data_IF_467927195996
#
_entry.id   IF_467927195996
#
_cell.length_a   1.000
_cell.length_b   1.000
_cell.length_c   1.000
_cell.angle_alpha   90.00
_cell.angle_beta   90.00
_cell.angle_gamma   90.00
#
_symmetry.space_group_name_H-M   'P 1'
#
loop_
_entity.id
_entity.type
_entity.pdbx_description
1 polymer ?
#
# COMPACT_ATOMS: atom_id res chain seq x y z
N UNK A 1 -21.90 26.92 -14.58
CA UNK A 1 -21.85 25.51 -15.09
C UNK A 1 -22.03 24.93 -13.73
N UNK A 2 -23.26 23.68 -13.25
CA UNK A 2 -23.24 23.57 -12.58
C UNK A 2 -21.84 22.05 -12.89
N UNK A 3 -21.07 21.93 -12.09
CA UNK A 3 -20.12 21.08 -11.86
C UNK A 3 -21.04 19.32 -11.10
N UNK A 4 -21.60 18.76 -11.88
CA UNK A 4 -22.22 17.23 -11.49
C UNK A 4 -21.48 16.76 -10.92
N UNK A 5 -21.51 16.62 -9.51
CA UNK A 5 -20.59 15.77 -8.45
C UNK A 5 -21.27 14.38 -9.06
N UNK A 6 -19.72 13.76 -9.16
CA UNK A 6 -19.53 12.39 -9.29
C UNK A 6 -20.08 11.36 -8.47
N UNK A 7 -20.89 10.57 -8.55
CA UNK A 7 -21.17 9.38 -7.44
C UNK A 7 -19.58 8.87 -6.83
N UNK A 8 -19.15 8.91 -5.86
CA UNK A 8 -17.82 8.03 -5.13
C UNK A 8 -17.67 6.81 -5.92
N UNK A 9 -18.98 6.48 -5.79
CA UNK A 9 -18.56 5.00 -7.18
C UNK A 9 -18.61 5.44 -8.56
N UNK A 10 -18.84 6.22 -9.04
CA UNK A 10 -18.08 6.39 -10.64
C UNK A 10 -16.88 7.38 -10.50
N UNK A 11 -16.29 8.15 -9.31
CA UNK A 11 -15.18 8.59 -9.30
C UNK A 11 -14.31 6.90 -9.28
N UNK A 12 -13.68 6.51 -8.51
CA UNK A 12 -13.47 4.88 -8.15
C UNK A 12 -13.28 4.55 -9.76
N UNK A 13 -14.51 4.32 -10.35
CA UNK A 13 -14.69 3.44 -11.36
C UNK A 13 -13.79 4.78 -12.48
N UNK A 14 -13.72 5.83 -12.52
CA UNK A 14 -12.81 6.71 -13.56
C UNK A 14 -11.74 6.62 -13.16
N UNK A 15 -11.10 6.64 -11.98
CA UNK A 15 -9.29 6.08 -11.34
C UNK A 15 -9.25 4.74 -11.90
N UNK A 16 -9.93 3.46 -12.00
CA UNK A 16 -9.54 2.57 -12.53
C UNK A 16 -9.50 2.41 -14.29
N UNK A 17 -10.50 3.47 -14.45
CA UNK A 17 -10.67 3.21 -15.73
C UNK A 17 -9.31 4.35 -16.76
N UNK A 18 -8.36 5.28 -15.82
CA UNK A 18 -7.24 5.64 -16.21
C UNK A 18 -5.66 4.92 -15.79
N UNK A 19 -6.44 3.43 -15.75
CA UNK A 19 -5.06 2.70 -15.61
C UNK A 19 -4.14 3.30 -13.94
N UNK A 20 -5.07 3.79 -13.18
CA UNK A 20 -4.04 3.83 -11.75
C UNK A 20 -3.36 2.84 -10.94
N UNK A 21 -4.16 1.88 -11.26
CA UNK A 21 -3.85 0.28 -10.90
C UNK A 21 -3.13 -0.80 -12.03
N UNK A 22 -2.17 -0.37 -12.98
CA UNK A 22 -1.69 -0.65 -13.80
C UNK A 22 -0.47 -1.06 -12.61
N UNK A 23 -0.06 -2.45 -12.49
CA UNK A 23 1.17 -3.05 -11.87
C UNK A 23 2.21 -2.54 -13.03
N UNK A 24 2.32 -2.11 -14.35
CA UNK A 24 3.17 -1.83 -15.64
C UNK A 24 3.63 -0.41 -15.05
N UNK A 25 2.35 0.51 -14.96
CA UNK A 25 2.68 1.83 -14.66
C UNK A 25 3.66 2.53 -13.71
N UNK A 26 3.68 1.63 -12.67
CA UNK A 26 4.59 2.12 -11.63
C UNK A 26 6.02 1.75 -11.54
N UNK A 27 6.18 0.49 -12.74
CA UNK A 27 7.68 0.16 -12.67
C UNK A 27 9.01 0.72 -12.98
N UNK A 28 8.32 1.98 -13.56
CA UNK A 28 9.27 3.12 -14.03
C UNK A 28 9.23 4.69 -13.04
N UNK A 29 8.25 4.52 -12.20
CA UNK A 29 8.15 5.62 -11.38
C UNK A 29 9.07 5.70 -9.85
N UNK A 30 9.20 6.37 -9.91
CA UNK A 30 10.16 7.10 -8.57
C UNK A 30 8.89 6.46 -7.28
N UNK A 31 9.78 5.91 -5.79
CA UNK A 31 8.46 6.30 -4.65
C UNK A 31 7.57 7.48 -4.82
N UNK A 32 8.64 9.13 -4.60
CA UNK A 32 7.96 9.93 -4.46
C UNK A 32 6.95 10.53 -5.81
N UNK A 33 7.32 10.11 -7.36
CA UNK A 33 6.09 10.05 -7.98
C UNK A 33 4.84 9.17 -7.89
N UNK A 34 5.22 8.05 -7.12
CA UNK A 34 3.70 7.39 -6.85
C UNK A 34 3.02 7.98 -5.98
N UNK A 35 3.90 8.25 -4.27
CA UNK A 35 3.55 9.22 -3.14
C UNK A 35 2.49 10.44 -3.51
N UNK A 36 2.93 11.21 -4.54
CA UNK A 36 2.35 12.41 -5.26
C UNK A 36 1.05 12.08 -6.30
N UNK A 37 1.11 10.89 -6.82
CA UNK A 37 -0.15 10.25 -7.46
C UNK A 37 -1.12 9.88 -5.88
N UNK A 38 -0.59 9.37 -5.56
CA UNK A 38 -0.98 9.17 -4.02
C UNK A 38 -2.28 10.05 -3.46
N UNK A 39 -1.52 11.11 -3.51
CA UNK A 39 -2.03 12.29 -2.36
C UNK A 39 -3.12 13.02 -3.57
N UNK A 40 -2.87 13.25 -4.55
CA UNK A 40 -3.53 13.66 -5.48
C UNK A 40 -4.52 13.05 -5.68
N UNK A 41 -4.60 12.04 -6.54
CA UNK A 41 -6.00 10.80 -5.60
C UNK A 41 -7.13 11.34 -4.42
N UNK A 42 -6.50 10.91 -3.84
CA UNK A 42 -6.89 11.25 -2.27
C UNK A 42 -7.72 12.80 -1.97
N UNK A 43 -6.79 13.70 -2.08
CA UNK A 43 -7.86 14.86 -2.47
C UNK A 43 -9.07 14.92 -3.63
N UNK A 44 -9.05 14.64 -4.27
CA UNK A 44 -10.70 14.33 -5.07
C UNK A 44 -11.45 13.92 -4.14
N UNK A 45 -11.50 13.38 -2.63
CA UNK A 45 -12.35 12.77 -2.20
C UNK A 45 -12.33 13.85 -1.12
N UNK A 46 -13.65 14.61 -0.73
CA UNK A 46 -13.77 15.56 0.52
C UNK A 46 -14.32 14.91 2.03
N UNK A 47 -15.02 13.50 1.80
CA UNK A 47 -15.70 12.95 2.85
C UNK A 47 -14.57 11.56 3.40
N UNK A 48 -14.28 11.79 4.03
CA UNK A 48 -13.66 10.24 4.74
C UNK A 48 -14.31 8.98 4.41
N UNK A 49 -15.73 9.07 4.67
CA UNK A 49 -16.21 7.58 3.82
C UNK A 49 -15.98 7.22 2.48
N UNK A 50 -15.99 8.19 1.63
CA UNK A 50 -15.14 7.82 0.36
C UNK A 50 -13.95 7.16 0.18
N UNK A 51 -12.80 7.48 1.06
CA UNK A 51 -11.73 7.82 1.50
C UNK A 51 -11.84 6.05 1.80
N UNK A 52 -12.43 5.65 2.75
CA UNK A 52 -12.47 4.26 3.21
C UNK A 52 -13.26 4.03 2.05
N UNK A 53 -13.96 3.85 1.41
CA UNK A 53 -14.39 3.22 0.20
C UNK A 53 -13.43 2.77 -0.86
N UNK A 54 -12.59 3.90 -0.89
CA UNK A 54 -11.31 3.98 -2.25
C UNK A 54 -10.01 3.18 -1.46
N UNK A 55 -9.98 2.56 -0.06
CA UNK A 55 -8.95 1.69 0.49
C UNK A 55 -9.56 0.23 0.52
N UNK A 56 -10.63 0.22 0.62
CA UNK A 56 -10.98 -0.64 0.35
C UNK A 56 -11.45 -1.43 -1.20
N UNK A 57 -11.70 -0.99 -2.12
CA UNK A 57 -11.19 -1.21 -3.07
C UNK A 57 -9.86 -1.37 -3.86
N UNK A 58 -8.97 -0.42 -3.32
CA UNK A 58 -7.72 -0.61 -3.57
C UNK A 58 -7.39 -2.22 -3.01
N UNK A 59 -7.73 -2.33 -1.95
CA UNK A 59 -7.46 -4.19 -1.10
C UNK A 59 -8.14 -5.27 -1.80
N UNK A 60 -9.88 -4.89 -2.49
CA UNK A 60 -10.09 -5.77 -3.39
C UNK A 60 -9.55 -6.07 -4.57
N UNK A 61 -9.09 -4.70 -5.17
CA UNK A 61 -8.14 -4.68 -6.37
C UNK A 61 -6.85 -6.15 -6.34
N UNK A 62 -6.25 -6.30 -5.44
CA UNK A 62 -4.89 -6.94 -5.18
C UNK A 62 -5.32 -8.34 -5.15
N UNK A 63 -4.71 -8.83 -5.95
CA UNK A 63 -4.25 -10.29 -6.01
C UNK A 63 -4.58 -11.88 -4.81
N UNK A 64 -5.17 -12.31 -4.38
CA UNK A 64 -5.64 -12.96 -3.29
C UNK A 64 -4.09 -13.45 -3.28
N UNK A 65 -3.48 -13.80 -2.17
CA UNK A 65 -2.69 -15.18 -1.66
C UNK A 65 -2.96 -16.34 -1.58
N UNK A 66 -1.90 -16.99 -2.02
CA UNK A 66 -2.41 -18.99 -1.81
C UNK A 66 -2.69 -19.42 -0.61
N UNK A 67 -3.40 -19.63 -0.44
CA UNK A 67 -3.59 -20.57 1.16
C UNK A 67 -2.28 -20.76 1.81
N UNK A 68 -1.56 -21.55 0.70
CA UNK A 68 -0.18 -21.74 1.06
C UNK A 68 0.57 -20.96 1.60
N UNK A 69 0.36 -19.98 0.92
CA UNK A 69 1.46 -18.63 2.17
C UNK A 69 1.02 -17.80 3.11
N UNK A 70 -0.67 -18.13 3.79
CA UNK A 70 -1.23 -17.33 4.79
C UNK A 70 -0.60 -18.48 6.43
N UNK A 71 0.27 -18.03 6.30
CA UNK A 71 1.56 -19.00 6.94
C UNK A 71 1.78 -17.91 8.54
N UNK A 72 2.16 -18.60 9.69
CA UNK A 72 2.20 -17.63 10.83
C UNK A 72 3.65 -17.34 10.58
N UNK A 73 4.60 -17.52 9.81
CA UNK A 73 5.84 -16.72 9.25
C UNK A 73 5.58 -15.88 8.77
N UNK A 74 4.23 -15.35 7.68
CA UNK A 74 4.31 -14.31 7.17
C UNK A 74 3.20 -13.31 7.45
N UNK A 75 2.51 -13.28 9.03
CA UNK A 75 1.64 -12.53 9.93
C UNK A 75 2.62 -11.89 9.98
N UNK A 76 2.11 -10.58 10.18
CA UNK A 76 3.40 -9.30 10.49
C UNK A 76 2.41 -9.41 11.84
N UNK A 77 3.65 -9.10 12.86
CA UNK A 77 3.59 -8.94 14.22
C UNK A 77 2.98 -7.21 14.69
N UNK A 78 1.89 -7.50 15.90
CA UNK A 78 1.78 -5.97 16.17
C UNK A 78 0.28 -5.36 15.38
N UNK A 79 -0.52 -6.26 14.46
CA UNK A 79 -1.57 -5.89 13.83
C UNK A 79 -2.69 -6.90 14.46
N UNK A 80 -3.91 -5.83 15.27
CA UNK A 80 -4.59 -6.98 15.66
C UNK A 80 -5.67 -7.97 14.75
N UNK A 81 -5.96 -7.45 13.11
CA UNK A 81 -6.67 -8.17 12.36
C UNK A 81 -5.02 -8.81 11.69
N UNK A 82 -5.68 -9.75 10.85
CA UNK A 82 -4.11 -11.05 10.15
C UNK A 82 -3.87 -10.00 9.05
N UNK A 83 -2.73 -9.82 9.00
CA UNK A 83 -2.48 -9.51 7.83
C UNK A 83 -0.66 -10.09 7.31
N UNK A 84 -1.04 -10.83 6.45
CA UNK A 84 0.25 -12.12 5.81
C UNK A 84 0.82 -11.04 4.80
N UNK A 85 2.52 -10.94 4.89
CA UNK A 85 2.79 -10.09 3.61
C UNK A 85 4.54 -11.01 3.71
N UNK A 86 4.15 -10.82 2.02
CA UNK A 86 5.35 -11.79 1.51
C UNK A 86 6.11 -10.95 0.83
N UNK A 87 7.73 -11.00 0.57
CA UNK A 87 8.41 -10.24 -0.33
C UNK A 87 8.93 -11.43 -1.17
N UNK A 88 8.74 -10.67 -2.86
CA UNK A 88 9.73 -11.90 -3.60
C UNK A 88 10.90 -10.79 -4.04
N UNK A 89 11.87 -11.27 -4.50
CA UNK A 89 13.28 -11.15 -5.53
C UNK A 89 13.29 -11.41 -6.61
N UNK A 90 13.41 -9.73 -7.31
CA UNK A 90 13.61 -10.15 -8.42
C UNK A 90 14.60 -9.05 -9.30
N UNK A 91 15.59 -9.63 -9.21
CA UNK A 91 17.39 -9.34 -9.31
C UNK A 91 17.39 -8.54 -8.27
N UNK A 92 17.53 -7.18 -8.17
CA UNK A 92 17.78 -5.79 -6.84
C UNK A 92 16.19 -5.38 -6.59
N UNK A 93 15.35 -5.44 -7.23
CA UNK A 93 13.66 -5.29 -7.44
C UNK A 93 13.13 -6.27 -5.84
N UNK A 94 12.66 -5.77 -4.85
CA UNK A 94 11.73 -6.26 -4.12
C UNK A 94 10.21 -6.10 -4.38
N UNK A 95 9.79 -7.10 -4.16
CA UNK A 95 8.20 -7.17 -4.82
C UNK A 95 7.19 -7.48 -3.63
N UNK A 96 6.23 -6.99 -3.24
CA UNK A 96 5.33 -7.37 -2.16
C UNK A 96 3.85 -7.68 -2.28
N UNK A 97 3.71 -8.80 -1.50
CA UNK A 97 2.59 -9.47 -1.73
C UNK A 97 1.58 -9.50 -0.68
N UNK A 98 0.74 -9.05 -0.52
CA UNK A 98 -0.33 -9.19 1.05
C UNK A 98 -1.31 -9.55 1.11
N UNK A 99 -2.36 -9.82 1.99
CA UNK A 99 -3.58 -10.00 2.35
C UNK A 99 -3.89 -9.77 3.72
N UNK A 100 -5.23 -9.64 3.81
CA UNK A 100 -5.48 -9.58 5.10
C UNK A 100 -7.33 -9.93 5.35
N UNK A 101 -7.98 -10.47 6.66
CA UNK A 101 -9.02 -10.56 6.91
C UNK A 101 -10.14 -9.69 7.08
N UNK A 102 -9.47 -8.00 7.40
CA UNK A 102 -10.11 -6.87 7.28
C UNK A 102 -10.12 -5.87 6.41
N UNK A 103 -11.19 -5.40 5.92
CA UNK A 103 -11.36 -5.09 4.76
C UNK A 103 -10.39 -3.15 4.59
N UNK A 104 -10.80 -2.46 5.47
CA UNK A 104 -10.11 -1.41 5.21
C UNK A 104 -8.39 -1.59 5.75
N UNK A 105 -8.11 -2.72 6.51
CA UNK A 105 -6.39 -2.75 6.73
C UNK A 105 -6.07 -3.40 5.39
N UNK A 106 -6.49 -4.05 4.97
CA UNK A 106 -6.39 -4.94 3.46
C UNK A 106 -6.10 -3.93 2.35
N UNK A 107 -7.29 -2.66 2.60
CA UNK A 107 -6.83 -1.67 1.72
C UNK A 107 -5.47 -0.81 2.28
N UNK A 108 -4.94 -0.26 3.13
CA UNK A 108 -3.88 -0.10 3.77
C UNK A 108 -2.69 -0.25 3.28
N UNK A 109 -2.29 -2.02 3.36
CA UNK A 109 -1.60 -2.69 3.21
C UNK A 109 -1.20 -2.63 1.89
N UNK A 110 -2.34 -3.03 0.57
CA UNK A 110 -2.46 -2.75 -0.27
C UNK A 110 -1.64 -1.42 -0.88
N UNK A 111 -2.32 -0.10 -0.31
CA UNK A 111 -1.47 1.27 -0.31
C UNK A 111 -0.05 1.15 -0.21
N UNK A 112 0.06 0.84 0.64
CA UNK A 112 1.98 0.26 1.34
C UNK A 112 2.61 -0.04 -0.43
N UNK A 113 1.89 -0.93 -0.32
CA UNK A 113 2.67 -2.30 -1.52
C UNK A 113 2.66 -1.39 -2.81
N UNK A 114 1.54 -0.04 -3.50
CA UNK A 114 1.46 0.79 -4.39
C UNK A 114 2.53 1.57 -4.47
N UNK A 115 3.31 1.93 -3.00
CA UNK A 115 4.14 2.71 -3.05
C UNK A 115 5.38 2.10 -3.45
N UNK A 116 6.06 1.60 -2.25
CA UNK A 116 6.92 0.41 -1.81
C UNK A 116 7.10 -0.35 -3.11
N UNK A 117 6.29 -1.53 -3.13
CA UNK A 117 7.13 -2.17 -4.06
C UNK A 117 7.45 -2.24 -5.86
N UNK A 118 8.56 -2.64 -5.83
CA UNK A 118 9.13 -2.81 -7.41
C UNK A 118 10.46 -1.61 -7.21
N UNK A 119 10.58 -1.45 -6.07
CA UNK A 119 11.53 -0.59 -5.69
C UNK A 119 13.06 -2.07 -5.37
N UNK A 120 14.53 -1.02 -5.58
CA UNK A 120 15.30 -1.54 -4.62
C UNK A 120 15.33 -1.53 -2.87
N UNK A 121 15.98 -2.38 -2.33
CA UNK A 121 16.01 -2.20 -0.70
C UNK A 121 16.31 -1.24 -0.48
N UNK A 122 17.29 -0.22 -1.25
CA UNK A 122 17.98 1.11 -0.85
C UNK A 122 17.24 1.96 -0.81
N UNK A 123 16.26 2.06 -1.96
CA UNK A 123 15.18 3.24 -2.58
C UNK A 123 14.07 2.60 -1.35
N UNK A 124 13.62 1.74 -0.95
CA UNK A 124 12.39 1.38 0.12
C UNK A 124 13.04 1.79 1.49
N UNK A 125 14.38 1.54 1.70
CA UNK A 125 14.89 2.29 3.27
C UNK A 125 15.14 3.51 3.29
N UNK A 126 15.12 4.21 2.09
CA UNK A 126 15.52 5.69 2.40
C UNK A 126 14.02 6.62 2.18
N UNK A 127 13.24 6.14 1.73
CA UNK A 127 11.82 6.26 1.46
C UNK A 127 11.64 7.25 2.73
N UNK A 128 11.20 8.40 1.93
CA UNK A 128 10.39 9.38 3.52
C UNK A 128 8.83 8.66 3.20
N UNK A 129 7.82 8.44 4.00
CA UNK A 129 6.51 8.36 3.72
C UNK A 129 5.25 9.43 3.80
N UNK A 130 6.03 10.17 3.08
CA UNK A 130 5.03 11.56 3.50
C UNK A 130 4.05 11.51 3.18
N UNK A 131 2.97 10.66 2.34
CA UNK A 131 1.97 10.23 1.79
C UNK A 131 1.07 10.38 2.94
N UNK A 132 1.45 9.58 4.19
CA UNK A 132 0.43 8.77 5.22
C UNK A 132 -0.29 9.89 5.98
N UNK A 133 1.16 11.12 6.24
CA UNK A 133 -0.14 11.95 6.68
C UNK A 133 -0.74 13.24 6.15
N UNK A 134 -0.10 13.25 4.70
CA UNK A 134 -0.67 14.22 3.83
C UNK A 134 -2.20 13.50 3.18
N UNK A 135 -2.36 12.37 3.35
CA UNK A 135 -3.71 12.16 3.02
C UNK A 135 -4.99 11.83 3.99
N UNK A 136 -4.17 12.09 5.49
CA UNK A 136 -4.60 12.28 6.50
C UNK A 136 -5.14 10.51 7.25
N UNK A 137 -4.21 9.94 6.98
CA UNK A 137 -4.56 8.14 7.63
C UNK A 137 -4.37 8.76 9.16
N UNK A 138 -3.21 9.41 9.65
CA UNK A 138 -2.67 9.28 11.01
C UNK A 138 -4.15 9.83 11.74
N UNK A 139 -4.66 10.58 11.37
CA UNK A 139 -5.44 11.50 11.68
C UNK A 139 -7.09 11.30 11.85
N UNK A 140 -7.59 10.01 11.15
CA UNK A 140 -8.65 9.07 11.05
C UNK A 140 -8.34 8.02 10.98
N UNK A 141 -7.50 7.23 11.42
CA UNK A 141 -7.25 6.28 12.08
C UNK A 141 -7.69 5.97 13.35
N UNK A 142 -8.26 4.71 13.66
CA UNK A 142 -8.20 4.07 15.23
C UNK A 142 -6.69 4.16 15.52
N UNK A 143 -6.34 4.28 16.85
CA UNK A 143 -5.11 3.90 17.43
C UNK A 143 -4.31 2.44 16.83
N UNK A 144 -4.94 1.87 17.14
CA UNK A 144 -5.13 0.06 16.78
C UNK A 144 -5.00 -0.18 15.59
N UNK A 145 -5.15 0.92 14.40
CA UNK A 145 -5.41 0.66 12.80
C UNK A 145 -3.78 1.74 12.94
N UNK A 146 -3.56 2.43 13.60
CA UNK A 146 -2.35 3.02 13.63
C UNK A 146 -1.30 2.48 13.89
N UNK A 147 -1.37 1.98 14.82
CA UNK A 147 -0.37 0.73 15.38
C UNK A 147 0.12 -0.26 14.31
N UNK A 148 -1.04 -0.87 13.63
CA UNK A 148 -0.82 -1.86 12.41
C UNK A 148 -0.39 -1.11 11.28
N UNK A 149 -0.28 0.05 10.86
CA UNK A 149 0.07 1.09 9.93
C UNK A 149 1.67 0.80 9.93
N UNK A 150 2.21 1.47 11.15
CA UNK A 150 3.48 1.15 11.67
C UNK A 150 4.26 -0.06 11.41
N UNK A 151 3.28 -1.39 12.24
CA UNK A 151 4.33 -2.78 12.00
C UNK A 151 4.45 -3.10 10.49
N UNK A 152 3.37 -2.53 9.37
CA UNK A 152 3.48 -2.84 8.29
C UNK A 152 4.44 -2.08 7.54
N UNK A 153 4.78 -0.87 8.01
CA UNK A 153 5.97 -0.12 7.19
C UNK A 153 7.49 -0.54 7.61
N UNK A 154 7.33 -1.17 9.09
CA UNK A 154 8.22 -1.63 9.99
C UNK A 154 8.47 -2.93 9.14
N UNK A 155 7.98 -4.04 9.18
CA UNK A 155 7.86 -5.00 8.48
C UNK A 155 8.66 -5.05 6.89
N UNK A 156 8.13 -4.22 5.98
CA UNK A 156 8.88 -4.05 4.75
C UNK A 156 9.89 -3.23 5.13
N UNK A 157 10.42 -2.56 5.60
CA UNK A 157 11.73 -2.15 5.89
C UNK A 157 12.60 -2.60 6.07
N UNK A 158 12.04 -3.98 7.09
CA UNK A 158 12.94 -5.50 7.86
C UNK A 158 13.36 -6.21 6.61
N UNK A 159 12.49 -6.83 5.73
CA UNK A 159 12.58 -7.45 4.60
C UNK A 159 13.64 -6.35 3.54
N UNK A 160 13.67 -5.45 3.36
CA UNK A 160 14.40 -4.40 2.98
C UNK A 160 15.80 -4.49 3.22
N UNK A 161 15.96 -4.67 4.56
CA UNK A 161 17.61 -4.76 5.09
C UNK A 161 18.14 -5.77 5.47
N UNK A 162 17.15 -7.14 5.20
CA UNK A 162 17.26 -8.25 5.54
C UNK A 162 18.09 -8.54 3.73
N UNK A 163 17.41 -8.30 3.05
CA UNK A 163 17.86 -8.27 1.17
C UNK A 163 19.20 -7.50 1.14
N UNK A 164 19.36 -6.04 2.02
CA UNK A 164 20.40 -5.78 1.49
C UNK A 164 21.96 -6.01 1.88
N UNK A 165 21.59 -7.15 3.60
CA UNK A 165 22.40 -7.73 4.08
C UNK A 165 23.48 -9.03 2.94
N UNK A 166 22.22 -9.17 2.47
CA UNK A 166 22.39 -10.71 1.78
C UNK A 166 23.00 -10.06 0.47
N UNK A 167 22.96 -8.66 -0.29
CA UNK A 167 23.39 -8.53 -1.58
C UNK A 167 25.22 -8.08 -1.02
N UNK A 168 25.44 -7.43 0.70
CA UNK A 168 26.51 -7.00 0.56
C UNK A 168 27.44 -8.42 1.27
N UNK A 169 27.23 -9.38 1.26
CA UNK A 169 28.07 -10.82 1.61
C UNK A 169 27.83 -11.96 0.36
N UNK A 170 27.64 -10.91 -1.40
CA UNK A 170 28.18 -11.72 -2.36
C UNK A 170 29.71 -10.57 -2.70
#
# INVERSE_FOLDING_TARGET
>A
MVKVALLASERVSLIRQKGIYRKDKYNTMSINEIQDEVIEEFQDFEDWLDKYQLLIDMGNDQEPLPESEKTDNNLIDGCQSRVWLVCDKDGDILRFRAESDALIVKGIVALLIRVLSGHTAKEILDADLYFIPRIGLTEHLSPTRSNGLTSMVKQIKMYAIAFSAQANNQ
#
